data_IF_494537172582
#
_entry.id   IF_494537172582
#
_cell.length_a   1.000
_cell.length_b   1.000
_cell.length_c   1.000
_cell.angle_alpha   90.00
_cell.angle_beta   90.00
_cell.angle_gamma   90.00
#
_symmetry.space_group_name_H-M   'P 1'
#
loop_
_entity.id
_entity.type
_entity.pdbx_description
1 polymer ?
#
# COMPACT_ATOMS: atom_id res chain seq x y z
N UNK A 1 -42.00 21.68 -6.68
CA UNK A 1 -40.70 22.26 -7.07
C UNK A 1 -40.02 22.03 -5.77
N UNK A 2 -38.98 21.12 -5.73
CA UNK A 2 -37.65 21.23 -4.79
C UNK A 2 -38.05 19.77 -3.81
N UNK A 3 -37.61 18.76 -4.26
CA UNK A 3 -37.19 17.84 -3.35
C UNK A 3 -36.19 17.59 -2.24
N UNK A 4 -35.88 16.97 -0.99
CA UNK A 4 -35.12 17.29 -0.16
C UNK A 4 -33.94 16.71 -0.56
N UNK A 5 -32.74 16.94 -0.42
CA UNK A 5 -31.30 16.44 -0.26
C UNK A 5 -31.07 15.55 0.63
N UNK A 6 -30.97 14.04 0.46
CA UNK A 6 -30.43 12.99 1.33
C UNK A 6 -28.59 13.23 1.35
N UNK A 7 -28.74 12.28 2.59
CA UNK A 7 -26.83 12.26 3.18
C UNK A 7 -26.47 11.66 2.66
N UNK A 8 -24.75 12.09 2.19
CA UNK A 8 -23.89 11.05 2.03
C UNK A 8 -23.75 9.74 2.92
N UNK A 9 -24.12 8.89 2.49
CA UNK A 9 -22.86 7.46 2.44
C UNK A 9 -22.26 7.25 1.20
N UNK A 10 -21.59 6.95 0.68
CA UNK A 10 -20.89 6.28 -0.04
C UNK A 10 -20.07 5.05 0.68
N UNK A 11 -20.99 3.82 0.30
CA UNK A 11 -20.15 2.47 0.71
C UNK A 11 -19.17 1.91 0.12
N UNK A 12 -17.84 1.91 -0.03
CA UNK A 12 -17.03 1.36 -1.02
C UNK A 12 -16.13 1.00 -0.11
N UNK A 13 -15.79 -0.55 0.36
CA UNK A 13 -15.90 -1.78 -0.79
C UNK A 13 -16.28 -2.61 0.72
N UNK A 14 -16.65 -3.92 0.20
CA UNK A 14 -17.30 -5.01 1.11
C UNK A 14 -16.41 -5.92 0.51
N UNK A 15 -15.38 -6.63 1.68
CA UNK A 15 -14.91 -8.23 2.01
C UNK A 15 -14.46 -8.93 0.81
N UNK A 16 -13.38 -9.25 1.25
CA UNK A 16 -13.18 -10.85 0.44
C UNK A 16 -11.95 -11.54 1.63
N UNK A 17 -12.76 -12.12 2.34
CA UNK A 17 -13.05 -13.46 2.93
C UNK A 17 -13.15 -14.52 1.92
N UNK A 18 -12.12 -15.02 1.90
CA UNK A 18 -11.71 -15.96 0.67
C UNK A 18 -10.99 -17.21 1.86
N UNK A 19 -11.84 -18.60 1.71
CA UNK A 19 -11.29 -19.76 2.20
C UNK A 19 -10.97 -19.88 0.43
N UNK A 20 -8.96 -19.64 0.08
CA UNK A 20 -8.50 -20.05 -0.65
C UNK A 20 -8.26 -22.23 -0.15
N UNK A 21 -9.11 -23.00 -1.02
CA UNK A 21 -8.75 -24.39 -1.24
C UNK A 21 -7.09 -25.02 -1.53
N UNK A 22 -6.49 -25.10 -0.86
CA UNK A 22 -5.08 -25.06 -0.84
C UNK A 22 -4.72 -26.29 -2.50
N UNK A 23 -4.49 -25.70 -3.31
CA UNK A 23 -3.98 -26.34 -4.31
C UNK A 23 -2.38 -26.18 -4.46
N UNK A 24 -1.94 -28.02 -4.46
CA UNK A 24 -0.57 -27.74 -4.06
C UNK A 24 0.68 -27.76 -5.27
N UNK A 25 1.36 -26.78 -5.89
CA UNK A 25 2.27 -27.28 -6.49
C UNK A 25 1.98 -26.14 -7.40
N UNK A 26 2.93 -24.41 -7.39
CA UNK A 26 3.47 -23.61 -7.88
C UNK A 26 3.51 -22.75 -6.71
N UNK A 27 4.84 -22.73 -6.18
CA UNK A 27 5.94 -21.67 -5.83
C UNK A 27 6.18 -21.06 -6.94
N UNK A 28 5.18 -20.42 -8.00
CA UNK A 28 5.88 -18.85 -8.84
C UNK A 28 6.55 -18.41 -7.84
N UNK A 29 7.98 -18.36 -7.41
CA UNK A 29 8.59 -17.47 -6.47
C UNK A 29 8.75 -16.28 -7.34
N UNK A 30 7.27 -15.82 -6.96
CA UNK A 30 7.54 -14.12 -7.09
C UNK A 30 8.65 -13.89 -6.92
N UNK A 31 9.08 -12.95 -7.36
CA UNK A 31 10.76 -11.91 -7.25
C UNK A 31 10.08 -11.35 -5.65
N UNK A 32 10.64 -11.37 -4.74
CA UNK A 32 10.44 -10.71 -3.66
C UNK A 32 9.84 -9.45 -4.48
N UNK A 33 8.48 -8.59 -3.79
CA UNK A 33 7.80 -7.85 -4.43
C UNK A 33 8.79 -6.75 -4.61
N UNK A 34 9.60 -6.52 -3.35
CA UNK A 34 9.97 -5.19 -2.93
C UNK A 34 11.53 -5.53 -3.21
N UNK A 35 12.17 -6.28 -3.91
CA UNK A 35 13.52 -6.19 -4.79
C UNK A 35 13.91 -5.06 -5.64
N UNK A 36 12.79 -5.13 -6.52
CA UNK A 36 13.12 -3.42 -7.11
C UNK A 36 13.38 -2.23 -6.57
N UNK A 37 12.39 -2.40 -5.52
CA UNK A 37 12.46 -1.34 -4.24
C UNK A 37 14.00 -0.89 -3.60
N UNK A 38 14.23 -2.09 -3.01
CA UNK A 38 15.42 -2.60 -2.04
C UNK A 38 16.56 -2.12 -3.33
N UNK A 39 16.81 -2.56 -4.40
CA UNK A 39 18.07 -2.01 -5.75
C UNK A 39 17.17 -0.40 -5.93
N UNK A 40 16.38 0.29 -6.20
CA UNK A 40 16.26 1.10 -6.45
C UNK A 40 16.91 2.44 -5.46
N UNK A 41 16.71 1.85 -3.65
CA UNK A 41 17.16 2.62 -2.80
C UNK A 41 18.70 2.06 -2.62
N UNK A 42 18.98 1.21 -2.60
CA UNK A 42 20.36 0.68 -3.28
C UNK A 42 21.13 2.19 -4.15
N UNK A 43 20.51 1.95 -5.24
CA UNK A 43 21.19 3.01 -6.45
C UNK A 43 20.61 4.36 -6.07
N UNK A 44 20.10 4.72 -4.87
CA UNK A 44 20.06 6.33 -4.50
C UNK A 44 18.76 6.33 -5.80
N UNK A 45 17.50 5.84 -5.92
CA UNK A 45 17.04 6.20 -7.14
C UNK A 45 15.07 6.06 -6.48
N UNK A 46 15.34 6.93 -5.43
CA UNK A 46 14.13 7.40 -4.44
C UNK A 46 13.23 7.62 -5.15
N UNK A 47 12.91 8.23 -6.35
CA UNK A 47 11.54 8.47 -7.13
C UNK A 47 11.33 7.40 -7.83
N UNK A 48 12.51 6.28 -8.17
CA UNK A 48 11.27 4.76 -8.78
C UNK A 48 11.12 4.26 -7.64
N UNK A 49 11.77 4.04 -6.72
CA UNK A 49 11.29 3.07 -5.15
C UNK A 49 10.51 3.53 -4.57
N UNK A 50 9.81 5.04 -4.66
CA UNK A 50 8.43 5.55 -4.32
C UNK A 50 7.28 5.32 -5.16
N UNK A 51 7.93 5.14 -6.12
CA UNK A 51 6.57 5.03 -7.55
C UNK A 51 6.21 3.38 -7.24
N UNK A 52 7.27 2.68 -7.28
CA UNK A 52 6.99 0.88 -6.70
C UNK A 52 6.58 0.50 -5.87
N UNK A 53 6.86 1.35 -4.34
CA UNK A 53 5.97 1.56 -3.13
C UNK A 53 4.89 1.56 -3.59
N UNK A 54 3.86 2.79 -4.38
CA UNK A 54 3.15 3.20 -4.40
C UNK A 54 2.41 2.61 -4.87
N UNK A 55 2.45 1.71 -5.90
CA UNK A 55 1.94 0.33 -7.00
C UNK A 55 1.69 -0.85 -5.69
N UNK A 56 2.70 -1.26 -4.86
CA UNK A 56 2.79 -2.26 -4.60
C UNK A 56 1.97 -1.76 -2.56
N UNK A 57 1.42 -0.83 -2.66
CA UNK A 57 1.11 -0.28 -1.38
C UNK A 57 -0.50 -0.17 -1.68
N UNK A 58 -0.68 0.05 -2.96
CA UNK A 58 -2.15 0.11 -3.92
C UNK A 58 -2.63 -1.06 -3.74
N UNK A 59 -1.50 -2.19 -4.18
CA UNK A 59 -1.77 -3.56 -4.20
C UNK A 59 -2.37 -4.78 -3.03
N UNK A 60 -1.94 -3.45 -1.73
CA UNK A 60 -2.70 -4.17 -0.47
C UNK A 60 -0.89 -5.03 -0.25
N UNK A 61 0.08 -4.78 -0.50
CA UNK A 61 1.08 -5.17 0.36
C UNK A 61 1.69 -4.58 1.48
N UNK A 62 1.71 -5.23 3.38
CA UNK A 62 1.72 -4.72 4.02
C UNK A 62 3.49 -3.97 4.18
N UNK A 63 3.93 -4.38 4.01
CA UNK A 63 4.97 -4.04 3.86
C UNK A 63 5.60 -3.40 2.78
N UNK A 64 5.14 -2.82 1.95
CA UNK A 64 5.41 -1.62 1.08
C UNK A 64 4.56 -0.57 1.42
N UNK A 65 3.26 -0.78 2.01
CA UNK A 65 2.88 0.16 2.93
C UNK A 65 3.51 1.18 3.87
N UNK A 66 3.60 0.20 4.88
CA UNK A 66 5.02 0.63 5.64
C UNK A 66 6.10 1.41 5.23
N UNK A 67 6.60 0.75 4.49
CA UNK A 67 7.80 1.73 3.33
C UNK A 67 7.66 2.99 2.83
N UNK A 68 6.48 2.75 2.42
CA UNK A 68 5.79 4.55 1.75
C UNK A 68 5.57 4.85 3.07
N UNK A 69 4.96 4.83 3.83
CA UNK A 69 4.89 5.28 5.29
C UNK A 69 6.38 6.32 5.79
N UNK A 70 7.35 5.21 5.77
CA UNK A 70 8.68 5.74 6.11
C UNK A 70 9.06 6.86 5.11
N UNK A 71 8.73 6.54 3.65
CA UNK A 71 9.15 7.64 2.21
C UNK A 71 8.64 8.78 2.90
N UNK A 72 7.29 8.78 3.53
CA UNK A 72 6.38 9.85 3.78
C UNK A 72 6.97 10.73 4.70
N UNK A 73 7.55 10.28 6.16
CA UNK A 73 7.99 10.31 7.20
C UNK A 73 9.38 11.23 7.01
N UNK A 74 10.45 10.76 6.07
CA UNK A 74 11.48 11.04 5.98
C UNK A 74 11.46 12.01 4.56
N UNK A 75 10.47 12.43 3.76
CA UNK A 75 10.20 13.41 2.85
C UNK A 75 11.39 13.18 1.43
N UNK A 76 11.16 11.52 1.57
CA UNK A 76 11.61 10.85 0.13
C UNK A 76 11.25 11.15 -0.68
N UNK A 77 9.62 11.23 -0.46
CA UNK A 77 9.27 11.02 -1.72
C UNK A 77 7.88 12.57 -1.63
N UNK A 78 8.84 13.15 -1.78
CA UNK A 78 8.48 15.07 -1.93
C UNK A 78 8.66 15.40 0.20
N UNK A 79 7.28 16.81 0.27
CA UNK A 79 7.40 16.93 1.22
C UNK A 79 7.17 15.98 2.74
N UNK A 80 7.67 16.20 3.50
CA UNK A 80 7.02 15.53 4.73
C UNK A 80 5.56 15.24 5.13
N UNK A 81 4.96 14.05 4.85
CA UNK A 81 3.60 14.10 5.35
C UNK A 81 3.53 13.22 6.64
N UNK A 82 3.71 13.23 7.56
CA UNK A 82 2.75 12.90 8.56
C UNK A 82 1.66 12.10 8.96
N UNK A 83 1.17 12.59 7.91
CA UNK A 83 -0.94 12.51 8.18
C UNK A 83 -0.60 11.47 6.87
N UNK A 84 -0.31 11.52 6.02
CA UNK A 84 -0.49 10.55 4.87
C UNK A 84 0.47 9.04 5.44
N UNK A 85 1.54 8.94 6.23
CA UNK A 85 2.30 7.98 6.64
C UNK A 85 1.40 7.34 7.92
N UNK A 86 0.46 8.04 8.55
CA UNK A 86 0.19 7.49 9.44
C UNK A 86 -1.23 6.24 8.74
N UNK A 87 -1.63 7.38 8.11
CA UNK A 87 -2.76 6.07 7.15
C UNK A 87 -2.40 4.92 6.19
N UNK A 88 -1.19 5.16 5.84
CA UNK A 88 -0.06 3.84 5.61
C UNK A 88 0.12 2.87 6.16
N UNK A 89 0.69 3.82 7.93
CA UNK A 89 1.10 3.06 8.74
C UNK A 89 -0.20 1.95 8.97
N UNK A 90 -1.11 2.40 9.43
CA UNK A 90 -2.83 1.65 9.97
C UNK A 90 -3.16 0.70 8.89
N UNK A 91 -2.74 0.69 7.88
CA UNK A 91 -3.27 -0.09 5.96
C UNK A 91 -1.78 -1.78 6.72
N UNK A 92 -1.15 -0.91 6.99
CA UNK A 92 -0.01 -2.33 7.32
C UNK A 92 -0.22 -3.04 8.77
N UNK A 93 -0.22 -2.22 9.85
CA UNK A 93 -0.76 -3.12 11.42
C UNK A 93 -2.26 -3.71 10.97
N UNK A 94 -3.54 -3.46 10.15
CA UNK A 94 -4.30 -4.12 10.15
C UNK A 94 -3.85 -5.60 9.57
N UNK A 95 -3.03 -5.18 8.59
CA UNK A 95 -2.29 -6.69 8.02
C UNK A 95 -1.40 -7.69 9.00
N UNK A 96 -1.43 -7.19 10.11
CA UNK A 96 0.01 -7.80 10.63
C UNK A 96 1.25 -7.63 10.71
N UNK A 97 1.71 -6.47 10.25
CA UNK A 97 3.04 -6.15 9.71
C UNK A 97 3.15 -4.82 10.37
#
# INVERSE_FOLDING_TARGET
MARPRPVLLAVIGVLAAGVALAAPGQFSRAADPLEGVKTAIRLKNFTEAATALQRLAAAGNAEAQYMLAVFYLNGVNGPRDPAQAKGWLEKSAGQGN
#
